data_IF_525760479795
#
_entry.id   IF_525760479795
#
_cell.length_a   1.000
_cell.length_b   1.000
_cell.length_c   1.000
_cell.angle_alpha   90.00
_cell.angle_beta   90.00
_cell.angle_gamma   90.00
#
_symmetry.space_group_name_H-M   'P 1'
#
loop_
_entity.id
_entity.type
_entity.pdbx_description
1 polymer ?
#
# COMPACT_ATOMS: atom_id res chain seq x y z
N UNK A 1 51.32 4.65 38.77
CA UNK A 1 51.14 3.14 38.61
C UNK A 1 50.55 2.85 39.26
N UNK A 2 49.30 1.84 39.05
CA UNK A 2 49.02 0.88 38.18
C UNK A 2 47.01 0.63 37.89
N UNK A 3 46.94 0.55 36.95
CA UNK A 3 46.84 -0.68 35.41
C UNK A 3 46.25 -1.89 35.96
N UNK A 4 45.11 -1.93 35.60
CA UNK A 4 44.12 -3.30 35.38
C UNK A 4 42.32 -2.85 34.99
N UNK A 5 42.08 -3.28 33.83
CA UNK A 5 41.89 -4.33 32.90
C UNK A 5 41.19 -5.50 33.32
N UNK A 6 39.86 -5.73 32.95
CA UNK A 6 39.08 -6.83 32.43
C UNK A 6 37.41 -5.96 31.98
N UNK A 7 36.99 -6.87 30.64
CA UNK A 7 36.29 -7.38 30.02
C UNK A 7 35.20 -5.87 30.05
N UNK A 8 34.70 -5.56 28.53
CA UNK A 8 34.41 -6.03 27.40
C UNK A 8 33.29 -7.18 27.84
N UNK A 9 32.10 -6.33 27.23
CA UNK A 9 30.72 -7.47 26.83
C UNK A 9 29.30 -6.90 27.92
N UNK A 10 29.10 -5.84 28.07
CA UNK A 10 27.68 -5.52 28.08
C UNK A 10 27.07 -4.87 26.77
N UNK A 11 27.12 -5.71 25.93
CA UNK A 11 25.98 -5.75 24.67
C UNK A 11 24.87 -4.75 24.59
N UNK A 12 25.53 -3.95 23.25
CA UNK A 12 24.50 -2.94 22.84
C UNK A 12 23.23 -3.40 22.41
N UNK A 13 22.23 -3.17 23.19
CA UNK A 13 21.23 -3.18 22.80
C UNK A 13 20.45 -2.42 21.98
N UNK A 14 20.83 -2.75 20.51
CA UNK A 14 20.89 -2.33 19.00
C UNK A 14 19.14 -2.63 19.45
N UNK A 15 18.24 -2.15 19.51
CA UNK A 15 16.69 -2.20 19.54
C UNK A 15 16.80 -1.62 17.98
N UNK A 16 16.91 -2.47 16.98
CA UNK A 16 16.10 -2.21 15.92
C UNK A 16 14.55 -2.99 16.17
N UNK A 17 14.19 -1.68 16.38
CA UNK A 17 12.51 -1.72 16.04
C UNK A 17 12.38 -0.97 14.50
N UNK A 18 12.49 -2.39 13.99
CA UNK A 18 12.32 -2.56 12.51
C UNK A 18 11.10 -1.51 11.98
N UNK A 19 11.57 -0.79 11.73
CA UNK A 19 11.27 -0.12 10.46
C UNK A 19 9.83 -0.82 9.70
N UNK A 20 8.73 0.31 10.22
CA UNK A 20 7.55 -0.47 9.16
C UNK A 20 7.51 0.49 8.04
N UNK A 21 7.00 -0.57 6.96
CA UNK A 21 6.97 0.77 5.77
C UNK A 21 5.41 1.06 6.22
N UNK A 22 5.36 2.28 6.45
CA UNK A 22 4.25 3.40 6.56
C UNK A 22 3.80 2.91 4.93
N UNK A 23 2.44 2.26 4.59
CA UNK A 23 1.90 2.54 3.51
C UNK A 23 1.67 3.92 3.73
N UNK A 24 1.89 5.05 3.52
CA UNK A 24 1.45 6.20 3.42
C UNK A 24 1.02 6.51 1.58
N UNK A 25 0.47 5.94 1.43
CA UNK A 25 -0.60 6.46 -0.07
C UNK A 25 -0.65 8.20 -0.13
N UNK A 26 0.25 8.58 0.35
CA UNK A 26 0.30 10.04 0.44
C UNK A 26 0.18 10.80 -0.96
N UNK A 27 -1.08 11.14 -0.64
CA UNK A 27 -1.73 12.19 -1.47
C UNK A 27 -0.98 13.19 -1.09
N UNK A 28 -0.17 13.39 -1.80
CA UNK A 28 0.66 15.09 -2.53
C UNK A 28 -0.30 15.55 -3.46
N UNK A 29 -0.42 16.81 -2.81
CA UNK A 29 -1.12 17.39 -3.99
C UNK A 29 -0.28 18.52 -5.18
N UNK A 30 0.18 17.35 -5.51
CA UNK A 30 0.81 17.87 -6.72
C UNK A 30 -0.38 18.30 -8.10
N UNK A 31 0.03 19.11 -9.01
CA UNK A 31 -1.44 19.33 -9.74
C UNK A 31 -1.75 17.84 -10.26
N UNK A 32 -2.94 17.26 -10.50
CA UNK A 32 -3.48 15.89 -10.47
C UNK A 32 -2.81 15.52 -11.53
N UNK A 33 -2.10 14.43 -11.72
CA UNK A 33 -1.62 14.07 -13.17
C UNK A 33 -3.04 12.51 -13.41
N UNK A 34 -3.21 12.94 -14.66
CA UNK A 34 -4.13 11.48 -14.98
C UNK A 34 -3.85 9.94 -14.93
N UNK A 35 -4.29 9.36 -14.22
CA UNK A 35 -4.08 8.29 -13.53
C UNK A 35 -4.34 6.93 -14.64
N UNK A 36 -4.29 7.41 -16.27
CA UNK A 36 -4.29 6.37 -17.09
C UNK A 36 -2.85 6.84 -18.05
N UNK A 37 -2.39 8.35 -18.16
CA UNK A 37 -1.62 8.32 -18.91
C UNK A 37 -0.49 9.87 -18.51
N UNK A 38 -0.55 9.99 -17.24
CA UNK A 38 0.19 10.85 -16.91
C UNK A 38 -0.18 11.99 -17.47
N UNK A 39 -0.74 12.67 -18.07
CA UNK A 39 -0.79 14.03 -18.95
C UNK A 39 -1.36 15.04 -17.53
N UNK A 40 -1.51 16.55 -17.63
CA UNK A 40 -2.25 16.70 -17.07
C UNK A 40 -3.61 16.94 -17.38
N UNK A 41 -4.45 16.87 -15.72
CA UNK A 41 -5.61 17.13 -16.08
C UNK A 41 -6.16 18.06 -15.91
N UNK A 42 -7.15 18.17 -17.29
CA UNK A 42 -8.71 19.18 -17.75
C UNK A 42 -9.35 19.13 -16.62
N UNK A 43 -9.59 20.43 -16.00
CA UNK A 43 -11.39 20.28 -14.84
C UNK A 43 -12.33 19.68 -15.87
N UNK A 44 -12.52 20.16 -16.82
CA UNK A 44 -13.69 19.26 -17.57
C UNK A 44 -13.68 17.94 -17.56
N UNK A 45 -12.34 17.33 -17.62
CA UNK A 45 -12.60 15.78 -17.59
C UNK A 45 -11.59 15.12 -16.55
N UNK A 46 -11.53 15.83 -15.61
CA UNK A 46 -11.25 15.78 -14.19
C UNK A 46 -11.69 14.16 -13.17
N UNK A 47 -11.31 13.16 -13.52
CA UNK A 47 -9.62 13.13 -12.72
C UNK A 47 -8.51 12.81 -14.04
N UNK A 48 -8.97 12.68 -15.29
CA UNK A 48 -8.42 12.95 -16.31
C UNK A 48 -7.99 13.82 -17.22
N UNK A 49 -7.46 13.58 -18.41
CA UNK A 49 -7.12 15.27 -19.40
C UNK A 49 -7.77 14.86 -20.57
N UNK A 50 -8.97 13.83 -20.87
CA UNK A 50 -9.14 13.33 -21.85
C UNK A 50 -10.92 12.70 -21.32
N UNK A 51 -12.01 12.80 -22.68
CA UNK A 51 -12.52 11.62 -22.88
C UNK A 51 -11.90 10.28 -23.19
N UNK A 52 -11.41 10.25 -24.08
CA UNK A 52 -10.84 9.22 -24.44
C UNK A 52 -9.84 8.10 -22.88
N UNK A 53 -9.08 9.21 -22.08
CA UNK A 53 -9.00 8.12 -21.10
C UNK A 53 -10.10 7.55 -19.70
N UNK A 54 -11.02 8.63 -19.73
CA UNK A 54 -12.11 8.13 -18.77
C UNK A 54 -12.83 6.66 -19.74
N UNK A 55 -12.91 6.78 -20.82
CA UNK A 55 -13.43 5.53 -21.86
C UNK A 55 -12.22 4.12 -21.51
N UNK A 56 -11.04 4.27 -21.46
CA UNK A 56 -10.02 3.58 -21.19
C UNK A 56 -10.03 2.74 -19.72
N UNK A 57 -10.33 3.67 -18.81
CA UNK A 57 -10.57 3.33 -17.54
C UNK A 57 -11.90 2.78 -17.44
N UNK A 58 -13.20 3.28 -18.04
CA UNK A 58 -13.97 2.53 -17.95
C UNK A 58 -14.15 1.07 -18.31
N UNK A 59 -13.38 0.57 -19.47
CA UNK A 59 -13.64 -0.68 -20.21
C UNK A 59 -12.01 -1.76 -19.46
N UNK A 60 -10.90 -0.89 -18.29
CA UNK A 60 -10.10 -1.48 -17.56
C UNK A 60 -11.35 -1.70 -16.34
N UNK A 61 -12.00 -1.29 -15.99
CA UNK A 61 -13.57 -1.69 -14.94
C UNK A 61 -14.11 -3.06 -15.18
N UNK A 62 -15.19 -2.62 -16.84
CA UNK A 62 -15.52 -3.80 -17.03
C UNK A 62 -14.61 -5.25 -17.55
N UNK A 63 -13.56 -4.83 -17.79
CA UNK A 63 -12.59 -5.95 -18.00
C UNK A 63 -12.26 -6.81 -16.66
N UNK A 64 -12.11 -6.42 -15.95
CA UNK A 64 -11.99 -7.04 -13.94
C UNK A 64 -10.70 -6.91 -13.97
N UNK A 65 -9.66 -5.67 -14.80
CA UNK A 65 -8.31 -5.34 -14.49
C UNK A 65 -7.92 -4.93 -13.16
N UNK A 66 -8.88 -4.42 -12.48
CA UNK A 66 -9.03 -4.21 -10.82
C UNK A 66 -9.10 -5.51 -10.07
N UNK A 67 -7.85 -5.35 -9.37
CA UNK A 67 -8.14 -6.54 -8.44
C UNK A 67 -7.74 -5.61 -7.34
N UNK A 68 -8.63 -6.75 -6.09
CA UNK A 68 -7.85 -6.31 -4.65
C UNK A 68 -7.32 -7.33 -4.19
N UNK A 69 -5.98 -7.81 -3.88
CA UNK A 69 -5.02 -8.54 -3.11
C UNK A 69 -5.76 -9.04 -2.13
N UNK A 70 -5.77 -10.08 -2.14
CA UNK A 70 -6.12 -10.81 -0.88
C UNK A 70 -5.20 -11.31 -0.20
N UNK A 71 -5.61 -11.07 1.26
CA UNK A 71 -4.72 -11.16 2.46
C UNK A 71 -4.81 -12.76 2.54
N UNK A 72 -4.04 -13.31 2.68
CA UNK A 72 -3.47 -14.45 3.46
C UNK A 72 -4.17 -14.55 4.55
N UNK A 73 -5.16 -14.72 5.00
CA UNK A 73 -5.43 -14.88 6.35
C UNK A 73 -4.89 -16.39 6.88
N UNK A 74 -4.04 -15.77 8.02
CA UNK A 74 -3.02 -17.03 8.66
C UNK A 74 -4.50 -17.51 9.06
N UNK A 75 -4.37 -18.87 9.21
CA UNK A 75 -5.81 -19.57 9.25
C UNK A 75 -5.87 -20.23 10.56
N UNK A 76 -5.61 -19.26 11.56
CA UNK A 76 -6.21 -18.75 13.16
C UNK A 76 -7.17 -18.11 13.40
N UNK A 77 -8.23 -19.28 13.58
CA UNK A 77 -9.44 -18.35 14.87
C UNK A 77 -10.68 -17.83 14.43
N UNK A 78 -11.66 -19.00 13.96
CA UNK A 78 -13.06 -19.00 14.44
C UNK A 78 -14.12 -18.91 14.12
N UNK A 79 -14.60 -19.17 12.88
CA UNK A 79 -16.21 -19.29 13.10
C UNK A 79 -16.92 -20.00 11.59
N UNK A 80 -17.34 -21.15 12.51
CA UNK A 80 -18.20 -21.70 11.35
C UNK A 80 -19.67 -21.13 10.99
N UNK A 81 -20.33 -21.92 10.30
CA UNK A 81 -21.54 -21.67 9.70
C UNK A 81 -22.02 -20.85 7.93
N UNK A 82 -21.51 -21.48 7.32
CA UNK A 82 -22.49 -21.27 6.05
C UNK A 82 -23.45 -22.28 5.78
N UNK A 83 -24.61 -21.97 6.52
CA UNK A 83 -25.65 -22.86 5.73
C UNK A 83 -26.83 -22.37 6.18
N UNK A 84 -27.49 -21.52 5.34
CA UNK A 84 -28.72 -21.44 4.60
C UNK A 84 -29.45 -21.44 3.56
N UNK A 85 -29.22 -22.97 3.15
CA UNK A 85 -30.28 -23.16 1.98
C UNK A 85 -31.58 -22.58 2.18
N UNK A 86 -32.00 -22.07 1.15
CA UNK A 86 -33.75 -22.37 0.96
C UNK A 86 -34.12 -21.78 -0.57
#
# INVERSE_FOLDING_TARGET
>A
MARGSTASQITRLRSAILNSPSNDDGGSQRAAACPQCKSPVVEKYAPFCSKRCADVDLHRWLSGSYAIPAAEEDDSDGRPSGESEQ
#
